data_IF_230487132177
#
_entry.id   IF_230487132177
#
_cell.length_a   1.000
_cell.length_b   1.000
_cell.length_c   1.000
_cell.angle_alpha   90.00
_cell.angle_beta   90.00
_cell.angle_gamma   90.00
#
_symmetry.space_group_name_H-M   'P 1'
#
loop_
_entity.id
_entity.type
_entity.pdbx_description
1 polymer ?
#
# COMPACT_ATOMS: atom_id res chain seq x y z
N UNK A 1 -0.25 32.93 -5.89
CA UNK A 1 -0.34 33.15 -4.23
C UNK A 1 -1.69 32.26 -3.66
N UNK A 2 -1.57 30.98 -3.08
CA UNK A 2 -2.16 30.35 -2.30
C UNK A 2 -1.26 29.30 -1.94
N UNK A 3 -0.85 29.57 -0.81
CA UNK A 3 -0.19 28.44 0.30
C UNK A 3 -1.23 27.94 0.99
N UNK A 4 -1.62 26.99 0.38
CA UNK A 4 -2.14 25.62 0.79
C UNK A 4 -1.31 24.87 1.98
N UNK A 5 -0.54 25.44 2.84
CA UNK A 5 0.00 25.00 3.97
C UNK A 5 -0.41 23.43 4.05
N UNK A 6 -0.06 22.58 3.42
CA UNK A 6 -0.25 20.87 4.08
C UNK A 6 -0.65 21.01 5.27
N UNK A 7 -1.61 20.34 6.01
CA UNK A 7 -1.66 20.33 7.66
C UNK A 7 -0.42 19.57 8.28
N UNK A 8 -0.70 20.13 9.35
CA UNK A 8 0.59 20.57 10.67
C UNK A 8 0.59 18.68 10.66
N UNK A 9 1.61 18.02 11.23
CA UNK A 9 1.37 16.61 11.42
C UNK A 9 0.62 15.63 12.69
N UNK A 10 -0.05 14.95 12.51
CA UNK A 10 -0.39 14.12 13.25
C UNK A 10 0.19 13.77 14.24
N UNK A 11 -0.67 13.10 14.91
CA UNK A 11 -0.25 13.13 16.70
C UNK A 11 1.45 12.46 17.00
N UNK A 12 2.03 13.14 18.23
CA UNK A 12 3.21 12.52 18.30
C UNK A 12 3.64 11.21 18.77
N UNK A 13 1.99 10.23 19.10
CA UNK A 13 1.97 8.81 19.36
C UNK A 13 2.84 8.10 18.44
N UNK A 14 2.66 8.53 16.79
CA UNK A 14 2.94 7.95 16.20
C UNK A 14 4.90 8.12 15.44
N UNK A 15 5.03 9.30 16.12
CA UNK A 15 7.07 9.51 16.24
C UNK A 15 7.33 9.14 16.91
N UNK A 16 7.39 7.43 17.57
CA UNK A 16 8.29 7.19 18.64
C UNK A 16 9.87 6.41 17.60
N UNK A 17 9.98 7.19 16.87
CA UNK A 17 11.03 7.05 16.12
C UNK A 17 12.89 6.54 17.17
N UNK A 18 12.68 5.43 17.93
CA UNK A 18 13.57 4.30 18.64
C UNK A 18 14.31 3.86 17.02
N UNK A 19 15.01 4.75 16.26
CA UNK A 19 15.70 4.05 15.01
C UNK A 19 17.05 4.00 15.94
N UNK A 20 17.86 2.80 15.36
CA UNK A 20 19.55 2.73 15.97
C UNK A 20 20.06 4.02 15.51
N UNK A 21 21.52 4.38 15.51
CA UNK A 21 22.18 5.31 14.51
C UNK A 21 22.76 4.77 13.32
N UNK A 22 22.51 3.48 13.11
CA UNK A 22 22.85 2.80 11.83
C UNK A 22 21.50 3.35 10.83
N UNK A 23 20.29 2.65 11.60
CA UNK A 23 19.24 3.04 10.40
C UNK A 23 18.67 4.38 9.87
N UNK A 24 19.45 5.53 11.39
CA UNK A 24 19.48 6.78 10.65
C UNK A 24 20.34 7.22 9.31
N UNK A 25 21.70 6.52 9.58
CA UNK A 25 22.73 6.54 8.49
C UNK A 25 22.03 6.12 7.30
N UNK A 26 21.58 5.04 7.06
CA UNK A 26 20.91 4.02 6.30
C UNK A 26 19.70 5.21 5.62
N UNK A 27 18.90 5.62 6.71
CA UNK A 27 18.11 6.80 5.88
C UNK A 27 18.68 7.85 5.12
N UNK A 28 19.48 8.43 5.90
CA UNK A 28 19.94 9.66 5.13
C UNK A 28 20.64 9.47 3.96
N UNK A 29 21.17 8.01 3.66
CA UNK A 29 21.80 7.93 2.27
C UNK A 29 21.22 7.12 1.41
N UNK A 30 19.70 7.06 1.72
CA UNK A 30 18.66 6.49 0.89
C UNK A 30 17.78 7.35 0.58
N UNK A 31 18.34 9.15 1.19
CA UNK A 31 17.29 10.14 1.05
C UNK A 31 17.49 10.29 -0.66
N UNK A 32 15.72 11.06 -1.10
CA UNK A 32 15.84 11.59 -2.49
C UNK A 32 16.22 12.99 -2.79
N UNK A 33 17.71 13.07 -3.60
CA UNK A 33 17.98 14.14 -4.41
C UNK A 33 17.14 15.05 -4.68
N UNK A 34 16.65 16.37 -4.53
CA UNK A 34 16.07 17.25 -4.53
C UNK A 34 16.13 17.50 -6.63
N UNK A 35 17.56 17.24 -7.34
CA UNK A 35 17.39 17.25 -8.73
C UNK A 35 16.55 16.09 -9.25
N UNK A 36 16.88 14.94 -8.56
CA UNK A 36 15.71 13.71 -9.43
C UNK A 36 14.45 14.54 -9.41
N UNK A 37 14.01 14.81 -7.89
CA UNK A 37 12.69 15.63 -8.30
C UNK A 37 12.54 16.62 -9.42
N UNK A 38 13.41 17.41 -9.76
CA UNK A 38 13.40 18.19 -10.74
C UNK A 38 13.58 17.74 -12.23
N UNK A 39 13.94 16.84 -12.19
CA UNK A 39 13.95 15.99 -13.12
C UNK A 39 12.55 15.23 -13.71
N UNK A 40 12.64 14.30 -13.12
CA UNK A 40 11.25 14.11 -12.79
C UNK A 40 10.16 14.87 -13.03
N UNK A 41 9.75 15.99 -12.42
CA UNK A 41 8.91 17.05 -12.39
C UNK A 41 9.08 17.54 -14.59
N UNK A 42 9.82 17.61 -14.98
CA UNK A 42 10.17 18.31 -16.01
C UNK A 42 9.68 16.90 -17.02
N UNK A 43 9.76 15.74 -17.09
CA UNK A 43 9.40 14.86 -17.74
C UNK A 43 8.19 15.08 -17.76
N UNK A 44 7.46 14.79 -16.73
CA UNK A 44 5.87 15.08 -16.36
C UNK A 44 5.30 15.97 -17.20
N UNK A 45 5.57 17.04 -17.35
CA UNK A 45 5.36 18.01 -18.53
C UNK A 45 4.93 17.89 -19.76
N UNK A 46 5.85 16.94 -20.13
CA UNK A 46 5.78 16.07 -21.20
C UNK A 46 4.93 15.03 -21.48
N UNK A 47 4.33 14.74 -20.38
CA UNK A 47 3.14 13.71 -20.65
C UNK A 47 1.41 14.18 -20.32
N UNK A 48 1.18 14.49 -21.80
CA UNK A 48 -0.07 15.10 -21.78
C UNK A 48 -1.38 14.54 -21.19
N UNK A 49 -1.27 13.13 -20.58
CA UNK A 49 -1.92 12.11 -20.50
C UNK A 49 -2.22 11.87 -18.76
N UNK A 50 -0.90 12.30 -17.95
CA UNK A 50 -1.31 11.68 -16.68
C UNK A 50 -1.52 13.66 -16.20
N UNK A 51 -1.91 13.46 -14.56
CA UNK A 51 -1.83 14.57 -14.05
C UNK A 51 -0.72 15.68 -13.69
N UNK A 52 -0.67 17.07 -13.65
CA UNK A 52 0.34 18.03 -14.09
C UNK A 52 0.48 18.04 -12.39
N UNK A 53 -0.44 18.05 -11.60
CA UNK A 53 -0.59 18.86 -10.22
C UNK A 53 0.16 18.26 -9.36
N UNK A 54 0.76 16.83 -9.48
CA UNK A 54 1.47 16.05 -8.59
C UNK A 54 2.63 16.84 -7.67
N UNK A 55 2.44 16.57 -6.63
CA UNK A 55 3.25 16.98 -5.23
C UNK A 55 4.65 16.13 -4.96
N UNK A 56 5.33 17.36 -5.20
CA UNK A 56 7.04 17.01 -5.30
C UNK A 56 7.06 15.96 -4.24
N UNK A 57 6.96 15.53 -3.16
CA UNK A 57 6.53 14.73 -2.23
C UNK A 57 6.11 13.88 -2.74
N UNK A 58 5.21 13.17 -2.96
CA UNK A 58 4.71 12.32 -4.13
C UNK A 58 5.91 11.41 -5.34
N UNK A 59 6.27 12.49 -5.77
CA UNK A 59 7.38 12.08 -6.98
C UNK A 59 8.42 11.69 -6.45
N UNK A 60 9.15 12.29 -4.68
CA UNK A 60 10.33 11.44 -3.95
C UNK A 60 10.02 9.68 -3.75
N UNK A 61 8.24 9.89 -3.79
CA UNK A 61 8.31 8.85 -2.94
C UNK A 61 8.46 7.47 -4.00
N UNK A 62 7.98 8.01 -5.42
CA UNK A 62 8.20 7.34 -6.21
C UNK A 62 9.48 6.70 -6.89
N UNK A 63 10.12 7.91 -6.48
CA UNK A 63 11.73 7.83 -6.80
C UNK A 63 12.33 6.54 -6.05
N UNK A 64 12.30 6.85 -4.76
CA UNK A 64 12.47 6.09 -3.08
C UNK A 64 11.85 4.99 -3.53
N UNK A 65 10.39 4.52 -4.20
CA UNK A 65 10.25 3.77 -3.97
C UNK A 65 10.91 2.27 -5.20
N UNK A 66 11.47 2.58 -6.05
CA UNK A 66 12.55 2.44 -7.21
C UNK A 66 14.13 2.73 -7.18
N UNK A 67 14.09 3.07 -5.74
CA UNK A 67 15.66 3.00 -5.44
C UNK A 67 16.58 3.88 -6.51
N UNK A 68 15.43 4.62 -6.39
CA UNK A 68 16.48 6.33 -7.08
C UNK A 68 16.25 5.99 -8.49
N UNK A 69 15.89 5.17 -9.29
CA UNK A 69 15.74 4.80 -10.78
C UNK A 69 15.35 5.91 -11.02
N UNK A 70 15.47 6.81 -11.67
CA UNK A 70 13.96 7.53 -12.17
C UNK A 70 12.88 6.93 -13.66
N UNK A 71 13.88 6.16 -14.35
CA UNK A 71 13.20 5.43 -15.64
C UNK A 71 12.14 4.55 -14.71
N UNK A 72 12.79 3.76 -13.87
CA UNK A 72 11.37 2.68 -13.20
C UNK A 72 10.44 3.59 -12.55
N UNK A 73 11.23 4.87 -11.99
CA UNK A 73 9.47 5.49 -11.31
C UNK A 73 8.73 6.54 -12.10
N UNK A 74 9.41 6.99 -13.26
CA UNK A 74 7.93 7.23 -14.59
C UNK A 74 7.07 6.03 -14.72
N UNK A 75 7.78 4.42 -15.27
CA UNK A 75 6.96 3.48 -15.17
C UNK A 75 5.92 3.63 -14.02
N UNK A 76 6.36 3.50 -12.84
CA UNK A 76 6.03 3.10 -11.55
C UNK A 76 3.76 4.11 -11.17
N UNK A 77 4.78 5.42 -12.07
CA UNK A 77 4.29 6.29 -11.91
C UNK A 77 2.74 6.78 -12.58
N UNK A 78 3.66 6.25 -14.08
CA UNK A 78 2.72 6.27 -15.21
C UNK A 78 1.39 5.05 -14.80
N UNK A 79 2.22 3.74 -14.73
CA UNK A 79 0.93 2.61 -13.85
C UNK A 79 -0.22 2.70 -12.67
N UNK A 80 0.40 3.99 -11.39
CA UNK A 80 -0.26 3.97 -10.77
C UNK A 80 -1.73 4.61 -10.78
N UNK A 81 -1.14 6.53 -11.89
CA UNK A 81 -2.48 6.71 -12.60
C UNK A 81 -3.29 5.98 -13.47
N UNK A 82 -2.74 5.35 -14.11
CA UNK A 82 -3.61 4.52 -14.77
C UNK A 82 -4.54 3.20 -14.12
N UNK A 83 -3.89 2.69 -13.41
CA UNK A 83 -4.51 1.36 -12.55
C UNK A 83 -5.79 2.42 -11.60
N UNK A 84 -5.33 3.54 -11.14
CA UNK A 84 -6.26 4.45 -10.45
C UNK A 84 -7.48 4.79 -11.12
N UNK A 85 -7.23 4.81 -12.68
CA UNK A 85 -8.39 5.31 -13.11
C UNK A 85 -9.32 4.48 -13.84
N UNK A 86 -8.68 3.18 -13.85
CA UNK A 86 -9.19 1.71 -13.88
C UNK A 86 -9.59 1.07 -13.53
N UNK A 87 -9.83 0.96 -12.21
CA UNK A 87 -10.00 1.07 -10.59
C UNK A 87 -10.87 1.51 -9.72
N UNK A 88 -12.30 2.36 -10.26
CA UNK A 88 -13.08 3.25 -9.85
C UNK A 88 -13.56 2.68 -8.46
N UNK A 89 -13.69 1.32 -8.51
CA UNK A 89 -14.35 0.80 -7.13
C UNK A 89 -13.12 0.46 -5.83
N UNK A 90 -12.03 0.71 -5.87
CA UNK A 90 -11.07 1.52 -5.30
C UNK A 90 -10.45 2.52 -5.08
N UNK A 91 -10.68 3.60 -6.22
CA UNK A 91 -9.55 4.97 -5.73
C UNK A 91 -10.93 6.12 -6.02
N UNK A 92 -12.20 5.61 -6.35
CA UNK A 92 -13.64 6.67 -6.13
C UNK A 92 -14.09 6.23 -5.33
N UNK A 93 -14.31 7.51 -4.37
CA UNK A 93 -15.71 7.61 -3.13
C UNK A 93 -14.54 7.26 -1.73
N UNK A 94 -13.30 7.97 -2.15
CA UNK A 94 -12.31 7.91 -0.72
C UNK A 94 -12.49 8.91 0.40
N UNK A 95 -13.54 9.25 0.61
CA UNK A 95 -14.26 9.88 1.61
C UNK A 95 -14.01 9.18 2.78
N UNK A 96 -13.27 9.50 4.33
CA UNK A 96 -12.63 8.90 5.54
C UNK A 96 -14.59 9.09 6.13
N UNK A 97 -15.12 9.98 6.07
CA UNK A 97 -16.33 10.39 6.53
C UNK A 97 -17.46 9.67 5.73
N UNK A 98 -17.33 9.02 4.81
CA UNK A 98 -18.78 7.82 4.38
C UNK A 98 -19.35 7.18 4.93
N UNK A 99 -20.52 6.34 4.97
CA UNK A 99 -21.08 5.58 5.47
C UNK A 99 -20.18 4.28 5.57
N UNK A 100 -19.68 3.81 3.90
CA UNK A 100 -19.31 2.56 3.59
C UNK A 100 -17.59 2.51 4.24
N UNK A 101 -17.22 4.27 4.33
CA UNK A 101 -15.54 3.95 5.05
C UNK A 101 -15.53 3.68 6.70
N UNK A 102 -16.56 4.14 7.15
CA UNK A 102 -16.67 4.08 8.17
C UNK A 102 -17.13 2.80 8.91
N UNK A 103 -18.13 1.85 7.80
CA UNK A 103 -18.39 0.67 8.30
C UNK A 103 -17.24 -0.10 8.25
N UNK A 104 -16.75 -0.29 7.18
CA UNK A 104 -15.10 -0.88 7.01
C UNK A 104 -14.42 -0.52 7.87
N UNK A 105 -14.25 0.50 8.62
CA UNK A 105 -13.26 1.02 9.70
C UNK A 105 -13.58 0.14 10.90
N UNK A 106 -15.24 -0.14 11.41
CA UNK A 106 -15.67 -1.11 12.30
C UNK A 106 -15.59 -2.53 12.18
N UNK A 107 -15.68 -2.72 10.94
CA UNK A 107 -14.97 -4.34 10.95
C UNK A 107 -13.32 -4.84 10.59
N UNK A 108 -12.28 -3.90 9.59
CA UNK A 108 -10.92 -3.99 9.33
C UNK A 108 -10.53 -3.28 11.09
N UNK A 109 -9.69 -3.99 11.19
CA UNK A 109 -8.31 -3.20 11.88
C UNK A 109 -6.98 -2.54 11.12
N UNK A 110 -6.60 -2.13 11.49
CA UNK A 110 -5.38 -1.36 11.10
C UNK A 110 -4.59 -1.10 12.49
N UNK A 111 -3.53 -1.57 12.65
CA UNK A 111 -2.79 -1.13 13.67
C UNK A 111 -1.71 -1.13 13.33
N UNK A 112 -0.74 -0.26 13.23
CA UNK A 112 0.91 0.46 13.09
C UNK A 112 1.44 -0.07 14.09
N UNK A 113 2.57 -0.84 14.01
CA UNK A 113 3.54 -1.25 15.26
C UNK A 113 4.50 0.24 15.70
N UNK A 114 4.18 0.16 17.09
CA UNK A 114 5.08 1.58 17.65
C UNK A 114 6.77 1.08 16.94
N UNK A 115 7.99 2.18 16.65
CA UNK A 115 8.98 1.81 16.30
C UNK A 115 9.18 1.07 14.76
N UNK A 116 10.36 0.87 14.62
CA UNK A 116 10.92 0.11 13.29
C UNK A 116 10.99 -1.62 13.69
N UNK A 117 10.75 -2.45 12.94
CA UNK A 117 11.37 -3.80 12.75
C UNK A 117 13.10 -3.61 13.16
N UNK A 118 13.60 -4.77 13.79
CA UNK A 118 15.18 -5.18 13.62
C UNK A 118 15.65 -3.94 11.92
N UNK A 119 15.24 -4.90 11.51
CA UNK A 119 15.75 -4.37 9.98
C UNK A 119 15.36 -3.45 9.52
N UNK A 120 14.77 -2.15 9.97
CA UNK A 120 13.92 -0.54 9.84
C UNK A 120 12.60 -0.55 9.47
N UNK A 121 11.88 -1.90 9.15
CA UNK A 121 10.56 -1.34 8.14
C UNK A 121 9.97 -0.98 9.33
N UNK A 122 8.78 0.00 8.70
CA UNK A 122 7.23 -0.12 9.20
C UNK A 122 6.37 -1.15 8.74
N UNK A 123 6.00 -1.81 10.31
CA UNK A 123 4.67 -3.24 10.55
C UNK A 123 3.91 -2.50 10.93
N UNK A 124 2.88 -3.17 10.07
CA UNK A 124 1.25 -3.07 10.12
C UNK A 124 1.07 -4.20 10.63
N UNK A 125 -0.58 -4.69 11.57
CA UNK A 125 -1.07 -5.55 12.06
C UNK A 125 -2.25 -5.18 10.99
N UNK A 126 -2.96 -6.47 10.24
CA UNK A 126 -4.76 -6.04 9.97
C UNK A 126 -5.17 -7.12 10.06
N UNK A 127 -6.54 -7.39 10.45
CA UNK A 127 -7.47 -8.35 10.87
C UNK A 127 -8.96 -7.96 11.11
N UNK A 128 -9.53 -8.79 11.50
CA UNK A 128 -11.00 -8.56 11.55
C UNK A 128 -10.89 -7.63 13.40
N UNK A 129 -11.57 -6.28 13.49
CA UNK A 129 -12.03 -6.02 14.46
C UNK A 129 -13.59 -6.36 14.69
N UNK A 130 -14.35 -6.98 13.50
CA UNK A 130 -15.80 -7.60 13.69
C UNK A 130 -15.32 -8.88 12.89
N UNK A 131 -15.73 -10.11 13.11
CA UNK A 131 -15.48 -11.17 12.42
C UNK A 131 -17.08 -11.64 11.72
N UNK A 132 -17.70 -11.43 12.19
CA UNK A 132 -19.36 -11.40 11.55
C UNK A 132 -19.39 -11.29 9.44
N UNK A 133 -19.63 -12.76 9.56
CA UNK A 133 -19.52 -12.69 8.29
C UNK A 133 -20.12 -11.22 6.94
N UNK A 134 -21.66 -11.42 7.90
CA UNK A 134 -22.51 -10.32 7.33
C UNK A 134 -22.31 -8.84 6.91
N UNK A 135 -21.30 -7.84 8.14
CA UNK A 135 -20.62 -7.21 7.93
C UNK A 135 -19.44 -6.76 6.84
N UNK A 136 -18.79 -8.37 6.35
CA UNK A 136 -17.99 -7.94 5.53
C UNK A 136 -18.07 -7.40 4.38
N UNK A 137 -17.35 -6.39 4.19
CA UNK A 137 -17.08 -5.36 2.98
C UNK A 137 -15.95 -5.85 2.36
N UNK A 138 -15.72 -6.61 1.07
CA UNK A 138 -14.30 -7.38 0.56
C UNK A 138 -13.53 -5.78 0.14
N UNK A 139 -14.84 -5.30 -1.01
CA UNK A 139 -14.47 -4.13 -1.82
C UNK A 139 -13.74 -2.59 -1.27
N UNK A 140 -14.45 -2.51 -0.44
CA UNK A 140 -14.10 -1.45 1.08
C UNK A 140 -13.12 -1.92 2.02
N UNK A 141 -12.96 -2.96 2.06
CA UNK A 141 -11.90 -3.39 2.98
C UNK A 141 -10.31 -2.76 1.92
N UNK A 142 -10.41 -3.10 0.87
CA UNK A 142 -8.96 -3.24 -0.10
C UNK A 142 -8.95 -1.40 -0.04
N UNK A 143 -10.25 -0.92 -0.59
CA UNK A 143 -10.11 0.79 -0.45
C UNK A 143 -9.21 1.72 0.78
N UNK A 144 -9.80 0.62 2.26
CA UNK A 144 -9.39 1.13 3.11
C UNK A 144 -8.43 0.99 3.30
N UNK A 145 -7.60 -0.01 3.27
CA UNK A 145 -6.30 -0.40 3.25
C UNK A 145 -5.03 0.40 2.32
N UNK A 146 -5.78 0.65 0.78
CA UNK A 146 -5.32 1.71 0.05
C UNK A 146 -4.81 2.89 0.99
N UNK A 147 -6.12 3.69 1.08
CA UNK A 147 -5.80 5.20 1.86
C UNK A 147 -5.30 4.78 3.21
N UNK A 148 -5.19 3.84 4.23
CA UNK A 148 -4.45 3.73 4.94
C UNK A 148 -2.54 3.99 4.42
N UNK A 149 -2.73 3.43 3.44
CA UNK A 149 -0.86 3.21 3.20
C UNK A 149 -0.69 5.13 2.64
N UNK A 150 -2.15 5.49 1.89
CA UNK A 150 -1.88 6.97 1.68
C UNK A 150 -1.67 8.21 2.58
N UNK A 151 -2.26 7.65 3.92
CA UNK A 151 -2.31 8.42 4.85
C UNK A 151 -1.27 8.00 5.66
N UNK A 152 -0.36 7.08 5.47
CA UNK A 152 1.45 6.88 6.42
C UNK A 152 2.14 7.29 5.45
N UNK A 153 2.33 7.15 4.32
CA UNK A 153 2.86 8.04 3.07
C UNK A 153 2.60 9.50 3.33
N UNK A 154 2.13 10.37 3.24
CA UNK A 154 1.92 11.57 3.52
C UNK A 154 2.33 11.90 4.82
N UNK A 155 2.11 11.21 5.99
CA UNK A 155 2.59 11.36 7.49
C UNK A 155 4.10 11.65 7.42
N UNK A 156 4.55 10.34 6.92
CA UNK A 156 5.86 9.59 7.26
C UNK A 156 6.84 9.76 6.31
N UNK A 157 6.54 10.41 4.85
CA UNK A 157 7.41 10.27 3.43
C UNK A 157 8.01 8.76 3.05
N UNK A 158 9.19 8.95 2.56
CA UNK A 158 9.72 7.64 2.13
C UNK A 158 10.64 6.99 3.45
N UNK A 159 10.13 5.71 3.17
CA UNK A 159 10.53 4.81 3.97
C UNK A 159 10.88 3.56 3.77
N UNK A 160 12.35 2.85 4.86
CA UNK A 160 12.70 1.89 4.27
C UNK A 160 12.79 0.95 3.25
N UNK A 161 11.16 0.60 3.87
CA UNK A 161 10.00 -0.39 3.50
C UNK A 161 9.24 -0.77 4.47
N UNK A 162 8.27 -1.63 4.16
CA UNK A 162 7.28 -2.52 4.56
C UNK A 162 6.83 -3.37 5.24
N UNK A 163 6.45 -4.31 6.16
CA UNK A 163 6.37 -5.19 6.66
C UNK A 163 4.37 -5.79 6.96
N UNK A 164 3.80 -6.24 6.21
CA UNK A 164 2.19 -6.61 6.34
C UNK A 164 2.33 -7.67 7.08
N UNK A 165 1.50 -8.03 8.39
CA UNK A 165 1.02 -8.70 9.05
C UNK A 165 -0.52 -8.96 9.25
N UNK A 166 -1.14 -10.03 8.08
CA UNK A 166 -2.22 -10.49 8.26
C UNK A 166 -2.83 -11.41 9.77
N UNK A 167 -3.35 -10.70 10.50
CA UNK A 167 -4.27 -11.57 11.28
C UNK A 167 -5.13 -12.53 10.85
N UNK A 168 -5.34 -13.93 10.91
CA UNK A 168 -6.29 -14.87 10.27
C UNK A 168 -7.71 -14.87 11.37
N UNK A 169 -7.57 -14.37 12.44
CA UNK A 169 -8.35 -14.87 14.07
C UNK A 169 -9.98 -14.49 13.20
N UNK A 170 -10.47 -14.97 13.36
CA UNK A 170 -12.17 -14.72 12.76
C UNK A 170 -12.79 -14.97 11.31
N UNK A 171 -11.59 -15.55 10.56
CA UNK A 171 -11.75 -15.82 9.11
C UNK A 171 -12.13 -17.19 9.41
N UNK A 172 -13.45 -17.09 8.10
CA UNK A 172 -14.29 -18.27 7.71
C UNK A 172 -14.53 -18.25 6.34
N UNK A 173 -15.01 -19.49 6.02
CA UNK A 173 -15.17 -19.85 4.65
C UNK A 173 -16.02 -18.51 3.73
N UNK A 174 -16.97 -18.35 4.79
CA UNK A 174 -18.24 -16.93 4.25
C UNK A 174 -17.39 -15.69 3.98
N UNK A 175 -16.18 -15.50 4.81
CA UNK A 175 -15.40 -14.46 4.27
C UNK A 175 -15.00 -14.53 3.08
N UNK A 176 -14.36 -15.81 2.47
CA UNK A 176 -13.90 -16.31 1.28
C UNK A 176 -14.89 -16.23 0.47
N UNK A 177 -16.29 -16.65 0.65
CA UNK A 177 -17.08 -16.34 -0.41
C UNK A 177 -17.49 -15.12 -1.03
N UNK A 178 -17.38 -14.13 -0.42
CA UNK A 178 -17.24 -12.67 -0.36
C UNK A 178 -16.03 -12.15 -1.28
N UNK A 179 -15.29 -12.62 -1.44
CA UNK A 179 -13.82 -12.27 -2.09
C UNK A 179 -14.20 -12.06 -3.45
N UNK A 180 -14.54 -10.97 -4.36
CA UNK A 180 -14.26 -10.43 -5.22
C UNK A 180 -13.03 -10.24 -6.15
N UNK A 181 -12.55 -11.43 -6.86
CA UNK A 181 -11.67 -11.69 -7.54
C UNK A 181 -11.09 -10.86 -8.64
N UNK A 182 -12.10 -9.98 -9.49
CA UNK A 182 -11.54 -8.98 -10.31
C UNK A 182 -11.02 -7.66 -9.75
N UNK A 183 -11.46 -7.25 -8.21
CA UNK A 183 -11.37 -6.11 -7.44
C UNK A 183 -9.89 -6.50 -6.83
N UNK A 184 -9.93 -7.95 -6.23
CA UNK A 184 -8.84 -8.95 -5.46
C UNK A 184 -7.18 -8.15 -6.69
N UNK A 185 -7.68 -8.52 -7.62
CA UNK A 185 -6.36 -8.72 -8.66
C UNK A 185 -6.38 -7.06 -9.11
N UNK A 186 -7.07 -6.46 -9.23
CA UNK A 186 -6.80 -5.31 -9.53
C UNK A 186 -5.88 -4.43 -8.55
N UNK A 187 -6.33 -4.88 -7.37
CA UNK A 187 -5.83 -4.33 -5.94
C UNK A 187 -4.40 -4.89 -6.21
N UNK A 188 -4.17 -6.12 -6.31
CA UNK A 188 -2.21 -6.64 -6.51
C UNK A 188 -1.85 -6.52 -7.59
N UNK A 189 -2.45 -5.69 -8.42
CA UNK A 189 -1.90 -5.33 -10.08
C UNK A 189 -1.28 -4.00 -9.72
N UNK A 190 -1.98 -2.86 -8.55
CA UNK A 190 -1.76 -1.91 -8.02
C UNK A 190 -0.22 -2.26 -7.36
N UNK A 191 -0.30 -3.32 -6.18
CA UNK A 191 0.82 -3.16 -5.08
C UNK A 191 1.25 -3.82 -6.05
N UNK A 192 1.88 -4.46 -6.92
CA UNK A 192 2.98 -5.15 -7.19
C UNK A 192 3.55 -3.62 -8.54
N UNK A 193 2.68 -2.96 -9.17
CA UNK A 193 3.32 -2.19 -10.42
C UNK A 193 3.05 -0.87 -10.50
N UNK A 194 2.11 -0.24 -9.24
CA UNK A 194 1.56 1.10 -9.56
C UNK A 194 1.72 1.63 -7.62
N UNK A 195 1.81 0.71 -7.03
CA UNK A 195 2.02 1.58 -5.62
C UNK A 195 3.12 1.68 -5.15
N UNK A 196 3.77 3.44 -4.98
CA UNK A 196 4.87 3.64 -4.52
C UNK A 196 5.60 3.20 -3.07
N UNK A 197 5.53 2.05 -2.96
CA UNK A 197 6.15 1.69 -1.81
C UNK A 197 7.26 0.30 -2.04
N UNK A 198 8.11 0.53 -0.58
CA UNK A 198 9.21 -1.00 -1.13
C UNK A 198 8.70 -2.16 0.39
N UNK A 199 7.35 -3.12 -0.66
CA UNK A 199 6.75 -4.21 0.16
C UNK A 199 8.13 -4.88 0.63
N UNK A 200 8.40 -5.68 1.53
CA UNK A 200 9.90 -6.52 2.19
C UNK A 200 9.24 -7.74 2.70
N UNK A 201 8.01 -7.91 3.38
CA UNK A 201 7.47 -8.88 3.54
C UNK A 201 5.83 -8.95 3.95
N UNK A 202 5.22 -9.90 3.88
CA UNK A 202 3.75 -10.19 4.31
C UNK A 202 3.76 -11.46 4.81
N UNK A 203 3.21 -11.28 5.89
CA UNK A 203 3.40 -12.36 7.33
C UNK A 203 1.91 -13.00 7.11
N UNK A 204 1.10 -14.15 6.94
CA UNK A 204 -0.31 -14.26 7.66
C UNK A 204 0.38 -14.98 8.94
N UNK A 205 -0.50 -14.40 10.33
CA UNK A 205 -0.39 -15.26 11.62
C UNK A 205 -1.60 -15.40 11.76
N UNK A 206 -1.33 -16.35 12.56
CA UNK A 206 -2.88 -17.46 13.23
C UNK A 206 -3.36 -18.39 12.33
N UNK A 207 -2.89 -18.27 11.22
CA UNK A 207 -3.12 -18.82 10.04
C UNK A 207 -4.07 -20.40 10.37
N UNK A 208 -4.96 -20.59 9.85
CA UNK A 208 -6.11 -21.71 9.66
C UNK A 208 -5.79 -22.44 8.23
N UNK A 209 -6.64 -23.60 8.28
CA UNK A 209 -6.45 -24.19 6.71
C UNK A 209 -6.62 -23.27 5.64
N UNK A 210 -7.80 -22.67 5.66
CA UNK A 210 -8.61 -21.51 4.54
C UNK A 210 -7.73 -20.69 4.08
N UNK A 211 -6.68 -20.84 4.83
CA UNK A 211 -5.47 -20.10 4.16
C UNK A 211 -5.17 -20.75 2.75
N UNK A 212 -4.86 -21.91 2.67
CA UNK A 212 -4.91 -22.61 1.35
C UNK A 212 -5.45 -21.90 0.29
N UNK A 213 -6.77 -22.01 0.69
CA UNK A 213 -7.74 -21.73 -0.39
C UNK A 213 -8.11 -20.42 -1.05
N UNK A 214 -7.09 -19.59 -0.10
CA UNK A 214 -7.39 -17.82 -0.47
C UNK A 214 -6.06 -17.62 -1.50
N UNK A 215 -4.42 -18.57 -1.01
CA UNK A 215 -3.89 -18.52 -1.53
C UNK A 215 -3.81 -19.39 -3.39
N UNK A 216 -4.88 -20.08 -3.23
CA UNK A 216 -4.99 -20.74 -4.40
C UNK A 216 -5.85 -19.81 -5.42
N UNK A 217 -6.66 -18.97 -4.78
CA UNK A 217 -7.25 -17.96 -5.73
C UNK A 217 -6.70 -16.91 -5.99
N UNK A 218 -5.39 -16.16 -4.74
CA UNK A 218 -4.56 -15.29 -4.92
C UNK A 218 -3.12 -15.45 -6.16
N UNK A 219 -2.90 -16.79 -5.88
CA UNK A 219 -1.44 -17.37 -6.97
C UNK A 219 -1.29 -16.94 -8.39
N UNK A 220 -2.18 -17.45 -9.01
CA UNK A 220 -2.72 -17.10 -10.44
C UNK A 220 -2.22 -15.60 -10.97
N UNK A 221 -2.60 -14.45 -10.00
CA UNK A 221 -2.11 -13.18 -10.30
C UNK A 221 -1.25 -12.50 -9.21
N UNK A 222 -0.41 -13.56 -8.69
CA UNK A 222 0.56 -13.09 -8.02
C UNK A 222 1.88 -13.29 -8.76
N UNK A 223 2.98 -12.26 -9.01
CA UNK A 223 4.45 -11.91 -9.50
C UNK A 223 5.25 -12.79 -8.52
N UNK A 224 6.29 -13.78 -8.79
CA UNK A 224 6.95 -14.43 -8.43
C UNK A 224 7.63 -13.80 -6.96
N UNK A 225 8.10 -12.51 -7.21
CA UNK A 225 8.88 -11.58 -6.11
C UNK A 225 7.83 -11.59 -4.45
N UNK A 226 6.48 -11.02 -4.99
CA UNK A 226 5.88 -11.45 -4.03
C UNK A 226 5.10 -12.60 -3.43
N UNK A 227 5.52 -13.51 -4.12
CA UNK A 227 5.01 -14.97 -3.18
C UNK A 227 6.42 -15.54 -2.96
N UNK A 228 7.34 -14.84 -2.83
CA UNK A 228 8.74 -14.66 -2.10
C UNK A 228 8.70 -14.23 -0.87
N UNK A 229 8.13 -13.11 -0.94
CA UNK A 229 8.11 -12.07 0.41
C UNK A 229 6.34 -12.91 1.51
N UNK A 230 5.87 -14.44 0.87
CA UNK A 230 5.25 -14.33 1.64
C UNK A 230 5.29 -15.34 2.63
N UNK A 231 5.09 -14.74 3.34
CA UNK A 231 5.06 -15.94 4.60
C UNK A 231 3.95 -16.53 5.40
N UNK A 232 3.48 -17.78 6.01
CA UNK A 232 2.34 -18.74 6.65
C UNK A 232 3.02 -19.00 8.07
N UNK A 233 2.36 -18.74 8.97
CA UNK A 233 2.51 -18.97 10.20
C UNK A 233 1.01 -19.44 10.84
N UNK A 234 1.19 -20.81 11.14
CA UNK A 234 0.16 -21.25 12.11
C UNK A 234 0.69 -20.82 13.62
N UNK A 235 -0.21 -21.17 14.64
CA UNK A 235 -0.45 -20.80 15.75
C UNK A 235 1.18 -21.38 16.36
N UNK A 236 1.14 -23.14 16.13
CA UNK A 236 2.14 -23.57 16.42
C UNK A 236 4.39 -22.79 15.73
N UNK A 237 3.69 -22.19 14.96
CA UNK A 237 4.93 -21.48 14.28
C UNK A 237 5.14 -20.13 14.18
N UNK A 238 4.55 -19.78 15.35
CA UNK A 238 4.66 -18.14 15.75
C UNK A 238 5.71 -18.21 15.77
N UNK A 239 6.64 -18.46 17.00
CA UNK A 239 7.84 -18.25 17.34
C UNK A 239 8.53 -17.47 16.08
N UNK A 240 9.03 -18.10 14.90
CA UNK A 240 9.83 -17.71 13.86
C UNK A 240 9.01 -16.51 13.32
N UNK A 241 7.91 -16.22 13.26
CA UNK A 241 7.47 -14.99 13.12
C UNK A 241 7.71 -13.49 13.84
N UNK A 242 8.20 -13.91 15.22
CA UNK A 242 8.84 -13.37 16.12
C UNK A 242 10.68 -12.92 15.84
N UNK A 243 11.25 -13.64 15.03
CA UNK A 243 12.08 -13.26 14.01
C UNK A 243 12.31 -12.26 13.54
N UNK A 244 11.10 -11.66 12.73
CA UNK A 244 10.96 -10.71 11.49
C UNK A 244 10.39 -9.99 12.40
N UNK A 245 9.13 -9.90 13.64
CA UNK A 245 8.97 -8.78 14.21
C UNK A 245 8.85 -8.89 15.76
N UNK A 246 9.45 -8.84 16.53
CA UNK A 246 9.71 -8.72 17.86
C UNK A 246 8.48 -8.98 18.79
N UNK A 247 8.15 -9.55 19.78
CA UNK A 247 7.36 -9.58 19.88
C UNK A 247 6.77 -8.49 20.89
N UNK A 248 7.80 -7.65 21.42
CA UNK A 248 7.20 -6.88 22.05
C UNK A 248 6.89 -5.55 21.66
N UNK A 249 6.94 -5.98 20.18
CA UNK A 249 6.30 -4.48 19.38
C UNK A 249 5.04 -5.46 19.12
N UNK A 250 4.56 -5.82 19.45
CA UNK A 250 3.11 -6.62 19.07
C UNK A 250 1.79 -5.75 19.98
N UNK A 251 0.66 -5.94 19.64
CA UNK A 251 -0.39 -5.43 20.79
C UNK A 251 -0.10 -6.45 21.51
N UNK A 252 -1.11 -5.74 23.04
CA UNK A 252 -1.00 -6.38 24.44
C UNK A 252 -2.33 -7.58 23.56
N UNK A 253 -3.21 -7.32 23.30
CA UNK A 253 -3.97 -8.08 22.57
C UNK A 253 -3.41 -9.50 21.75
N UNK A 254 -2.08 -9.52 21.25
CA UNK A 254 -1.57 -10.11 20.93
C UNK A 254 -0.63 -10.49 21.22
N UNK A 255 -0.43 -10.26 22.86
CA UNK A 255 0.77 -10.85 23.68
C UNK A 255 2.09 -10.36 23.51
N UNK A 256 2.09 -9.07 23.27
CA UNK A 256 3.16 -7.93 23.48
C UNK A 256 2.44 -7.31 24.16
N UNK A 257 4.06 -6.25 23.95
CA UNK A 257 3.61 -4.89 25.15
C UNK A 257 3.52 -3.43 24.66
N UNK A 258 3.24 -3.66 23.11
CA UNK A 258 2.72 -2.63 22.62
C UNK A 258 1.15 -1.70 22.96
N UNK A 259 0.53 -0.88 22.69
CA UNK A 259 -0.89 -0.55 23.23
C UNK A 259 -1.66 -1.73 22.30
N UNK A 260 -2.79 -1.83 23.20
CA UNK A 260 -4.12 -2.51 22.36
C UNK A 260 -3.92 -2.20 20.90
N UNK A 261 -4.00 -3.30 20.06
CA UNK A 261 -4.53 -2.98 18.57
C UNK A 261 -5.83 -2.28 18.36
N UNK A 262 -6.94 -2.31 18.93
CA UNK A 262 -7.91 -1.34 18.98
C UNK A 262 -7.46 0.50 18.87
N UNK A 263 -6.45 0.53 20.41
CA UNK A 263 -6.09 1.81 20.24
C UNK A 263 -5.42 2.56 19.33
N UNK A 264 -4.58 1.37 18.68
CA UNK A 264 -3.44 2.14 17.37
C UNK A 264 -4.35 1.77 16.40
N UNK A 265 -5.72 1.38 16.14
CA UNK A 265 -6.36 1.41 15.15
C UNK A 265 -7.51 3.40 15.32
N UNK A 266 -7.69 3.46 16.33
CA UNK A 266 -8.51 4.42 16.61
C UNK A 266 -7.80 5.50 16.01
N UNK A 267 -5.98 5.85 16.36
CA UNK A 267 -5.31 6.71 15.97
C UNK A 267 -5.23 6.83 14.16
N UNK A 268 -5.24 5.37 13.83
CA UNK A 268 -5.78 5.73 11.99
C UNK A 268 -6.83 5.96 11.66
N UNK A 269 -7.90 5.68 12.29
CA UNK A 269 -8.95 6.39 12.13
C UNK A 269 -9.19 8.11 12.24
N UNK A 270 -8.35 8.63 13.33
CA UNK A 270 -8.63 9.65 13.18
C UNK A 270 -7.39 10.60 12.54
N UNK A 271 -6.70 9.83 12.33
CA UNK A 271 -5.47 10.27 11.04
C UNK A 271 -6.23 10.17 9.65
N UNK A 272 -7.23 9.11 8.84
CA UNK A 272 -7.74 9.10 7.88
C UNK A 272 -8.72 10.61 8.13
N UNK A 273 -9.83 10.83 8.93
CA UNK A 273 -10.88 11.62 8.99
C UNK A 273 -10.21 12.89 9.26
N UNK A 274 -8.92 13.41 9.60
CA UNK A 274 -7.79 14.57 9.23
C UNK A 274 -7.53 14.81 8.30
N UNK A 275 -7.24 13.51 7.37
CA UNK A 275 -6.90 13.65 5.84
C UNK A 275 -8.19 13.54 5.05
N UNK A 276 -8.93 13.79 5.14
CA UNK A 276 -10.43 13.78 4.45
C UNK A 276 -10.14 15.32 3.33
N UNK A 277 -9.43 16.12 3.07
CA UNK A 277 -9.37 17.09 2.37
C UNK A 277 -8.02 16.48 1.55
N UNK A 278 -7.53 15.91 1.96
CA UNK A 278 -6.38 15.40 0.89
C UNK A 278 -7.07 14.52 -0.34
N UNK A 279 -7.91 13.29 0.61
CA UNK A 279 -8.37 12.23 -0.54
C UNK A 279 -9.47 13.06 -1.66
N UNK A 280 -10.18 14.05 -1.23
CA UNK A 280 -10.71 15.07 -2.49
C UNK A 280 -10.26 15.52 -3.29
N UNK A 281 -9.04 15.84 -2.93
CA UNK A 281 -7.91 16.65 -3.93
C UNK A 281 -6.94 15.36 -4.97
N UNK A 282 -6.91 14.58 -4.28
CA UNK A 282 -5.96 13.15 -4.80
C UNK A 282 -7.08 12.81 -5.91
N UNK A 283 -8.83 12.77 -5.55
CA UNK A 283 -9.64 12.40 -6.38
C UNK A 283 -9.89 12.38 -7.69
N UNK A 284 -9.11 13.95 -8.13
CA UNK A 284 -8.68 14.59 -8.96
C UNK A 284 -8.00 13.96 -10.19
N UNK A 285 -6.98 13.90 -9.76
CA UNK A 285 -5.54 13.26 -10.04
C UNK A 285 -6.05 11.47 -11.40
N UNK A 286 -6.47 11.94 -12.18
CA UNK A 286 -6.56 10.26 -12.88
C UNK A 286 -5.96 10.58 -14.51
N UNK A 287 -5.78 9.52 -15.19
CA UNK A 287 -4.89 9.80 -16.44
C UNK A 287 -6.03 10.24 -17.62
N UNK A 288 -6.12 10.85 -18.58
CA UNK A 288 -6.54 10.89 -19.26
C UNK A 288 -5.91 10.17 -20.42
N UNK A 289 -6.69 8.90 -20.56
CA UNK A 289 -6.08 8.00 -21.70
C UNK A 289 -6.29 8.32 -23.54
N UNK A 290 -7.20 9.29 -24.01
CA UNK A 290 -7.31 9.93 -24.60
C UNK A 290 -6.12 10.26 -25.34
N UNK A 291 -5.52 10.92 -24.42
CA UNK A 291 -4.20 11.76 -24.40
C UNK A 291 -3.07 10.93 -24.50
N UNK A 292 -3.09 9.79 -24.18
CA UNK A 292 -1.61 8.72 -23.98
C UNK A 292 -1.05 9.04 -25.54
N UNK A 293 -0.02 9.21 -25.34
CA UNK A 293 1.27 9.66 -26.71
C UNK A 293 1.33 7.60 -27.24
N UNK A 294 1.19 7.42 -28.61
CA UNK A 294 0.94 6.43 -28.94
C UNK A 294 2.34 5.57 -29.20
N UNK A 295 3.29 5.70 -28.80
CA UNK A 295 4.63 4.87 -28.38
C UNK A 295 4.22 4.51 -26.64
N UNK A 296 3.80 4.89 -26.33
CA UNK A 296 3.43 4.43 -24.58
C UNK A 296 2.63 3.56 -24.43
N UNK A 297 2.82 2.22 -23.75
CA UNK A 297 1.86 1.39 -23.59
C UNK A 297 0.92 1.60 -22.90
N UNK A 298 -0.26 1.45 -22.73
CA UNK A 298 -1.21 1.47 -21.53
C UNK A 298 -1.36 0.15 -20.97
N UNK A 299 -1.80 0.52 -19.59
CA UNK A 299 -2.24 -0.57 -18.27
C UNK A 299 -3.09 -1.37 -19.28
N UNK A 300 -2.98 -2.89 -19.58
CA UNK A 300 -3.53 -3.68 -19.52
C UNK A 300 -4.28 -4.85 -18.37
N UNK A 301 -5.15 -5.27 -18.35
CA UNK A 301 -5.34 -5.71 -17.07
C UNK A 301 -5.06 -7.41 -17.51
N UNK A 302 -4.05 -7.58 -16.90
CA UNK A 302 -3.43 -8.92 -16.28
C UNK A 302 -1.64 -8.85 -17.81
N UNK A 303 -1.08 -7.62 -17.77
CA UNK A 303 -0.01 -7.52 -18.43
C UNK A 303 1.08 -7.90 -17.30
N UNK A 304 2.16 -8.73 -17.35
CA UNK A 304 2.69 -8.90 -16.63
C UNK A 304 3.78 -7.90 -17.41
N UNK A 305 3.98 -6.75 -17.26
CA UNK A 305 4.84 -6.09 -17.82
C UNK A 305 6.81 -5.60 -17.13
N UNK A 306 7.19 -6.91 -18.24
CA UNK A 306 9.33 -6.98 -17.77
C UNK A 306 9.25 -7.92 -18.50
N UNK A 307 8.72 -9.11 -19.17
CA UNK A 307 9.24 -9.82 -20.43
C UNK A 307 8.43 -9.61 -21.75
N UNK A 308 8.98 -8.73 -22.33
CA UNK A 308 8.87 -8.48 -23.72
C UNK A 308 10.28 -6.97 -24.20
N UNK A 309 11.24 -7.43 -24.22
CA UNK A 309 12.26 -7.07 -25.03
C UNK A 309 11.87 -7.31 -26.42
N UNK A 310 11.94 -6.32 -28.06
CA UNK A 310 11.32 -6.09 -29.20
C UNK A 310 11.27 -7.51 -29.63
N UNK A 311 9.90 -7.61 -29.75
CA UNK A 311 9.77 -8.64 -30.81
C UNK A 311 8.94 -7.73 -31.90
N UNK A 312 9.56 -7.30 -33.05
CA UNK A 312 8.91 -7.18 -34.62
C UNK A 312 8.11 -8.14 -34.99
N UNK A 313 6.67 -8.12 -34.71
CA UNK A 313 5.81 -8.85 -35.49
C UNK A 313 5.96 -8.86 -36.70
N UNK A 314 7.00 -10.18 -37.46
CA UNK A 314 7.44 -10.98 -39.31
C UNK A 314 5.43 -10.79 -39.31
N UNK A 315 5.10 -10.56 -40.12
CA UNK A 315 3.65 -10.79 -40.78
C UNK A 315 4.71 -11.61 -42.20
N UNK A 316 3.96 -12.76 -42.04
CA UNK A 316 4.03 -13.84 -42.81
C UNK A 316 2.80 -13.80 -43.53
N UNK A 317 3.07 -13.53 -45.01
CA UNK A 317 1.63 -13.91 -46.19
C UNK A 317 1.96 -15.09 -46.18
#
# INVERSE_FOLDING_TARGET
MSDVAVASPLPAVLRQHGASDTAAREAAQDAVHPQDVKSFRAWLQHQPHLPHDIADETLALFLHSQNHSLELAKITLDRSYSIRTAAPELFTGRNPLSAEIQDALKVIRFAPLPGRTPDGLVAFVVGFKDPEPANFMFVESIKLGLMVLDLVQLRDGPVPGYRLIMDMRGSTISHVAKINFATMKRGLDYQQEGLPVRLKGVHVINAIPLVHQILAIMKPVMKPETREMLHVHTEAQVSKFYEYVPKQMMPKDFGGDAPPSDALHEIVKAGLEQTAPWFRLEERLRVDESRRPARSVPYQDGDAFGCNGSFKKLNLD
#
